data_IF_637368585866
#
_entry.id   IF_637368585866
#
_cell.length_a   1.000
_cell.length_b   1.000
_cell.length_c   1.000
_cell.angle_alpha   90.00
_cell.angle_beta   90.00
_cell.angle_gamma   90.00
#
_symmetry.space_group_name_H-M   'P 1'
#
loop_
_entity.id
_entity.type
_entity.pdbx_description
1 polymer ?
#
# COMPACT_ATOMS: atom_id res chain seq x y z
N UNK A 1 22.56 -5.16 21.72
CA UNK A 1 22.13 -3.89 21.23
C UNK A 1 21.54 -3.89 19.68
N UNK A 2 22.38 -4.59 18.50
CA UNK A 2 22.03 -5.08 16.88
C UNK A 2 20.82 -5.90 17.08
N UNK A 3 20.33 -7.12 17.60
CA UNK A 3 19.50 -7.72 17.84
C UNK A 3 18.55 -6.99 18.16
N UNK A 4 18.54 -5.99 18.90
CA UNK A 4 17.08 -5.29 19.44
C UNK A 4 16.68 -4.23 18.42
N UNK A 5 17.29 -3.35 17.64
CA UNK A 5 17.47 -2.18 16.61
C UNK A 5 16.77 -3.23 15.56
N UNK A 6 16.99 -4.06 14.98
CA UNK A 6 16.37 -4.95 14.30
C UNK A 6 15.51 -5.62 14.15
N UNK A 7 15.07 -6.18 15.29
CA UNK A 7 13.78 -6.39 15.91
C UNK A 7 12.70 -5.32 15.99
N UNK A 8 13.00 -4.17 16.42
CA UNK A 8 12.39 -2.81 16.33
C UNK A 8 12.46 -2.62 14.53
N UNK A 9 12.73 -2.64 14.13
CA UNK A 9 12.70 -2.08 12.69
C UNK A 9 11.79 -3.22 11.86
N UNK A 10 11.93 -4.36 11.93
CA UNK A 10 10.98 -5.43 11.38
C UNK A 10 9.52 -5.16 11.51
N UNK A 11 9.44 -5.07 13.09
CA UNK A 11 8.15 -4.86 13.42
C UNK A 11 7.83 -3.34 13.48
N UNK A 12 8.23 -2.52 13.05
CA UNK A 12 7.77 -1.10 12.68
C UNK A 12 7.49 -1.18 10.92
N UNK A 13 8.15 -2.20 10.24
CA UNK A 13 7.92 -2.34 8.62
C UNK A 13 6.78 -3.15 8.60
N UNK A 14 6.86 -4.14 9.92
CA UNK A 14 5.56 -4.92 9.57
C UNK A 14 4.22 -4.39 10.15
N UNK A 15 4.30 -3.65 10.88
CA UNK A 15 2.30 -3.26 11.24
C UNK A 15 2.61 -1.93 10.09
N UNK A 16 3.34 -1.04 9.78
CA UNK A 16 3.20 -0.28 8.88
C UNK A 16 2.56 -0.96 7.15
N UNK A 17 3.29 -2.32 7.22
CA UNK A 17 2.76 -2.68 5.96
C UNK A 17 1.14 -3.49 6.09
N UNK A 18 0.73 -4.06 7.25
CA UNK A 18 -0.41 -3.96 7.64
C UNK A 18 -1.52 -3.11 7.64
N UNK A 19 -0.98 -1.90 8.10
CA UNK A 19 -1.66 -0.51 8.26
C UNK A 19 -2.21 -0.03 6.72
N UNK A 20 -0.93 -0.01 5.86
CA UNK A 20 -1.18 0.37 4.47
C UNK A 20 -1.87 -0.78 3.93
N UNK A 21 -1.90 -2.11 3.94
CA UNK A 21 -2.16 -3.03 2.81
C UNK A 21 -3.57 -3.43 3.68
N UNK A 22 -3.87 -3.58 4.90
CA UNK A 22 -5.52 -3.35 5.15
C UNK A 22 -6.17 -2.18 4.91
N UNK A 23 -5.51 -1.16 5.61
CA UNK A 23 -5.97 0.50 4.96
C UNK A 23 -6.33 0.59 3.38
N UNK A 24 -5.84 0.21 2.60
CA UNK A 24 -5.72 0.43 1.40
C UNK A 24 -7.09 -0.45 1.10
N UNK A 25 -6.74 -2.04 0.97
CA UNK A 25 -8.03 -3.01 1.17
C UNK A 25 -9.35 -2.64 1.38
N UNK A 26 -9.53 -2.07 3.09
CA UNK A 26 -10.57 -1.79 3.09
C UNK A 26 -11.47 -0.65 2.83
N UNK A 27 -10.44 1.01 2.69
CA UNK A 27 -10.77 1.97 2.21
C UNK A 27 -11.60 1.93 0.45
N UNK A 28 -10.52 1.01 -0.16
CA UNK A 28 -11.35 0.94 -1.42
C UNK A 28 -12.47 0.02 -1.83
N UNK A 29 -12.21 -1.31 -0.96
CA UNK A 29 -13.57 -2.20 -0.81
C UNK A 29 -14.64 -1.76 -0.47
N UNK A 30 -14.52 -1.52 0.83
CA UNK A 30 -15.79 -0.80 1.96
C UNK A 30 -15.84 0.05 2.02
N UNK A 31 -14.91 0.86 2.43
CA UNK A 31 -15.22 2.48 3.37
C UNK A 31 -15.70 3.50 1.84
N UNK A 32 -15.07 2.99 0.49
CA UNK A 32 -16.17 3.70 -0.60
C UNK A 32 -17.43 3.62 -1.04
N UNK A 33 -17.37 2.18 -1.32
CA UNK A 33 -18.52 1.67 -1.67
C UNK A 33 -20.09 2.48 -0.79
N UNK A 34 -19.60 1.68 0.84
CA UNK A 34 -20.42 2.42 1.60
C UNK A 34 -20.93 4.02 1.78
N UNK A 35 -19.41 5.11 1.55
CA UNK A 35 -19.76 6.04 1.23
C UNK A 35 -20.37 6.76 0.27
N UNK A 36 -20.56 6.33 -0.76
CA UNK A 36 -20.77 6.68 -1.98
C UNK A 36 -22.25 6.39 -2.58
N UNK A 37 -23.01 5.52 -1.43
CA UNK A 37 -24.03 5.49 -0.79
C UNK A 37 -25.01 6.58 0.13
N UNK A 38 -23.98 6.89 1.23
CA UNK A 38 -24.71 7.43 2.54
C UNK A 38 -24.13 9.05 2.14
N UNK A 39 -22.90 9.28 1.69
CA UNK A 39 -22.43 10.11 1.44
C UNK A 39 -22.21 11.55 0.41
N UNK A 40 -22.73 12.71 0.61
CA UNK A 40 -22.39 13.72 -0.62
C UNK A 40 -20.97 13.76 -1.02
N UNK A 41 -20.46 14.09 -2.24
CA UNK A 41 -19.32 13.82 -3.12
C UNK A 41 -17.95 14.92 -2.21
N UNK A 42 -18.58 16.12 -1.32
CA UNK A 42 -17.91 16.54 -0.70
C UNK A 42 -17.22 16.37 0.57
N UNK A 43 -18.28 15.38 1.28
CA UNK A 43 -17.36 14.33 2.25
C UNK A 43 -16.60 13.64 2.01
N UNK A 44 -16.97 12.98 1.26
CA UNK A 44 -15.98 11.82 0.28
C UNK A 44 -14.98 12.22 -0.04
N UNK A 45 -14.61 13.18 -0.60
CA UNK A 45 -13.09 14.10 -1.15
C UNK A 45 -12.60 14.54 0.14
N UNK A 46 -13.47 14.75 1.39
CA UNK A 46 -12.24 15.39 2.47
C UNK A 46 -12.45 14.10 2.66
N UNK A 47 -12.40 12.87 3.43
CA UNK A 47 -12.54 11.88 3.87
C UNK A 47 -11.31 10.83 3.15
N UNK A 48 -11.41 10.92 1.70
CA UNK A 48 -10.23 10.33 0.55
C UNK A 48 -9.19 11.42 0.84
N UNK A 49 -8.91 12.67 0.62
CA UNK A 49 -7.65 13.40 1.33
C UNK A 49 -7.19 13.07 2.04
N UNK A 50 -7.85 13.17 3.18
CA UNK A 50 -7.31 12.65 4.69
C UNK A 50 -6.71 11.19 4.81
N UNK A 51 -7.52 10.30 4.32
CA UNK A 51 -6.84 8.93 3.78
C UNK A 51 -5.67 8.49 3.18
N UNK A 52 -5.37 9.49 2.19
CA UNK A 52 -4.55 9.21 1.38
C UNK A 52 -3.41 9.99 1.61
N UNK A 53 -3.11 11.14 2.12
CA UNK A 53 -2.36 11.35 3.24
C UNK A 53 -1.65 10.60 4.49
N UNK A 54 -2.46 10.06 5.10
CA UNK A 54 -2.22 8.93 5.91
C UNK A 54 -1.24 7.97 5.31
N UNK A 55 -2.22 7.14 3.91
CA UNK A 55 -1.58 6.29 3.46
C UNK A 55 0.21 6.59 2.85
N UNK A 56 0.07 7.63 1.99
CA UNK A 56 1.31 7.98 1.74
C UNK A 56 2.78 8.35 2.71
N UNK A 57 2.06 8.57 3.98
CA UNK A 57 3.02 8.71 5.40
C UNK A 57 3.40 7.24 5.27
N UNK A 58 2.52 6.29 5.50
CA UNK A 58 2.97 5.15 6.03
C UNK A 58 3.80 4.04 4.59
N UNK A 59 3.53 4.35 3.25
CA UNK A 59 4.17 3.80 2.41
C UNK A 59 5.54 4.29 2.35
N UNK A 60 6.08 5.82 2.80
CA UNK A 60 7.28 6.20 2.97
C UNK A 60 8.06 5.40 4.64
N UNK A 61 7.46 5.10 5.09
CA UNK A 61 7.54 4.54 6.51
C UNK A 61 8.05 2.87 5.97
N UNK A 62 7.29 1.90 4.91
CA UNK A 62 7.69 0.58 4.42
C UNK A 62 8.58 0.63 3.94
N UNK A 63 8.85 1.84 2.79
CA UNK A 63 10.08 1.79 1.97
C UNK A 63 11.33 2.12 2.82
N UNK A 64 11.04 3.37 3.76
CA UNK A 64 12.55 3.22 4.79
C UNK A 64 12.99 2.06 5.40
N UNK A 65 12.04 1.52 6.15
CA UNK A 65 11.98 0.09 7.07
C UNK A 65 12.19 -0.95 6.12
N UNK A 66 11.72 -0.99 4.92
CA UNK A 66 12.01 -2.23 4.06
C UNK A 66 13.40 -2.22 3.77
N UNK A 67 13.91 -1.12 2.85
CA UNK A 67 15.69 -0.70 2.53
C UNK A 67 16.25 -0.79 3.93
N UNK A 68 16.34 -0.11 4.86
CA UNK A 68 17.15 -0.82 6.16
C UNK A 68 17.41 -1.99 6.83
N UNK A 69 15.86 -3.27 6.76
CA UNK A 69 15.68 -4.31 6.60
C UNK A 69 16.99 -5.22 5.73
N UNK A 70 16.44 -4.69 4.18
CA UNK A 70 17.56 -5.42 3.78
C UNK A 70 19.27 -5.20 3.94
N UNK A 71 19.56 -3.75 4.01
CA UNK A 71 20.91 -3.78 4.28
C UNK A 71 21.45 -4.25 5.41
N UNK A 72 20.30 -4.09 6.60
CA UNK A 72 21.18 -4.86 8.32
C UNK A 72 21.60 -6.17 7.70
N UNK A 73 20.32 -7.32 6.66
CA UNK A 73 20.63 -8.55 6.35
C UNK A 73 22.02 -8.77 5.26
N UNK A 74 22.12 -8.09 4.94
CA UNK A 74 23.11 -8.12 3.46
C UNK A 74 24.35 -7.55 4.10
N UNK A 75 24.42 -6.56 5.29
CA UNK A 75 25.70 -6.32 6.45
C UNK A 75 25.79 -7.67 7.44
N UNK A 76 24.97 -7.98 8.11
CA UNK A 76 25.21 -9.09 8.57
C UNK A 76 25.28 -10.37 8.33
N UNK A 77 25.64 -10.81 6.67
CA UNK A 77 25.95 -11.96 6.14
C UNK A 77 27.19 -11.86 5.52
N UNK A 78 27.95 -11.05 5.41
CA UNK A 78 29.38 -10.18 4.87
C UNK A 78 28.94 -10.11 3.67
N UNK A 79 27.43 -9.42 3.13
CA UNK A 79 26.92 -9.74 1.85
C UNK A 79 27.37 -11.11 1.17
N UNK A 80 27.36 -12.24 1.75
CA UNK A 80 26.99 -13.94 1.21
C UNK A 80 25.75 -13.98 1.62
N UNK A 81 25.04 -12.91 1.01
CA UNK A 81 22.74 -13.41 0.79
C UNK A 81 23.22 -14.95 0.03
N UNK A 82 22.30 -15.51 0.40
CA UNK A 82 21.65 -16.50 -0.81
C UNK A 82 20.85 -15.47 -1.90
N UNK A 83 21.39 -15.70 -3.47
CA UNK A 83 20.94 -15.24 -4.31
C UNK A 83 19.02 -15.27 -4.31
N UNK A 84 18.72 -16.46 -3.85
CA UNK A 84 16.96 -16.42 -3.97
C UNK A 84 16.73 -15.63 -3.19
N UNK A 85 17.20 -15.43 -1.61
CA UNK A 85 16.66 -14.48 -0.65
C UNK A 85 17.00 -12.95 -1.17
N UNK A 86 17.62 -12.18 -1.73
CA UNK A 86 17.80 -11.42 -2.46
C UNK A 86 16.95 -11.24 -3.95
N UNK A 87 17.09 -12.26 -4.48
CA UNK A 87 16.12 -12.10 -5.44
C UNK A 87 14.21 -11.79 -5.31
N UNK A 88 14.70 -12.77 -4.23
CA UNK A 88 12.40 -12.66 -3.54
C UNK A 88 12.30 -11.09 -2.80
N UNK A 89 13.58 -10.97 -2.11
CA UNK A 89 13.26 -9.24 -2.10
C UNK A 89 12.93 -8.24 -2.38
N UNK A 90 14.13 -8.34 -3.52
CA UNK A 90 14.04 -7.21 -4.76
C UNK A 90 12.32 -7.31 -5.39
N UNK A 91 11.98 -8.71 -5.60
CA UNK A 91 10.65 -8.83 -6.18
C UNK A 91 9.57 -8.69 -5.23
N UNK A 92 9.56 -8.88 -4.12
CA UNK A 92 8.84 -8.03 -3.07
C UNK A 92 8.52 -6.57 -3.40
N UNK A 93 9.62 -6.02 -3.02
CA UNK A 93 9.93 -4.44 -3.18
C UNK A 93 9.09 -3.95 -4.41
N UNK A 94 9.81 -4.56 -5.99
CA UNK A 94 9.27 -4.46 -6.91
C UNK A 94 7.48 -4.31 -6.81
N UNK A 95 7.05 -5.53 -6.76
CA UNK A 95 5.89 -5.81 -6.62
C UNK A 95 4.44 -4.74 -6.18
N UNK A 96 5.48 -4.53 -4.54
CA UNK A 96 5.14 -3.58 -3.78
C UNK A 96 4.91 -2.17 -4.64
N UNK A 97 6.03 -1.71 -4.98
CA UNK A 97 5.70 -0.62 -6.03
C UNK A 97 4.57 -0.19 -6.97
N UNK A 98 4.71 -1.49 -7.98
CA UNK A 98 3.55 -1.80 -8.38
C UNK A 98 2.39 -1.66 -7.67
N UNK A 99 1.79 -2.12 -6.67
CA UNK A 99 0.71 -1.78 -5.92
C UNK A 99 0.52 -0.84 -5.47
N UNK A 100 1.26 0.04 -4.73
CA UNK A 100 1.72 1.37 -5.03
C UNK A 100 1.23 2.41 -6.07
N UNK A 101 1.57 2.36 -6.89
CA UNK A 101 1.63 2.85 -8.31
C UNK A 101 -0.06 2.49 -8.74
N UNK A 102 -0.51 1.67 -8.63
CA UNK A 102 -2.31 1.06 -9.33
C UNK A 102 -2.27 1.75 -8.36
N UNK A 103 -2.39 2.31 -6.93
CA UNK A 103 -3.60 2.58 -5.87
C UNK A 103 -3.28 3.98 -6.21
N UNK A 104 -2.21 4.93 -6.33
CA UNK A 104 -1.93 6.04 -6.38
C UNK A 104 -2.80 6.67 -7.52
N UNK A 105 -2.54 5.49 -9.01
CA UNK A 105 -3.32 5.91 -9.95
C UNK A 105 -5.08 5.83 -9.90
N UNK A 106 -5.75 4.87 -8.99
CA UNK A 106 -7.16 4.58 -9.04
C UNK A 106 -7.36 5.95 -7.96
N UNK A 107 -6.62 6.33 -6.68
CA UNK A 107 -6.55 7.33 -5.70
C UNK A 107 -6.83 8.44 -6.64
N UNK A 108 -6.00 8.80 -7.53
CA UNK A 108 -5.65 10.05 -8.33
C UNK A 108 -6.95 10.36 -9.38
N UNK A 109 -7.63 9.08 -9.82
CA UNK A 109 -8.53 9.28 -10.74
C UNK A 109 -9.77 9.36 -9.80
N UNK A 110 -10.14 8.79 -8.90
CA UNK A 110 -11.26 8.88 -7.72
C UNK A 110 -11.30 10.41 -7.68
N UNK A 111 -10.17 10.95 -6.71
CA UNK A 111 -10.10 12.24 -6.47
C UNK A 111 -10.26 13.12 -7.61
N UNK A 112 -10.32 12.91 -8.70
CA UNK A 112 -10.50 14.26 -10.24
C UNK A 112 -11.91 13.88 -10.46
N UNK A 113 -12.57 12.44 -10.27
CA UNK A 113 -13.62 12.44 -10.53
C UNK A 113 -14.98 12.83 -9.46
N UNK A 114 -14.23 13.20 -8.08
CA UNK A 114 -15.42 13.01 -7.04
C UNK A 114 -15.08 14.88 -7.41
N UNK A 115 -13.85 15.45 -7.60
CA UNK A 115 -14.06 17.14 -7.88
C UNK A 115 -14.98 17.82 -8.86
N UNK A 116 -14.87 16.78 -9.61
CA UNK A 116 -15.61 17.00 -10.84
C UNK A 116 -16.99 16.73 -10.97
N UNK A 117 -17.81 16.46 -9.79
CA UNK A 117 -18.99 16.16 -9.25
C UNK A 117 -19.47 16.66 -9.11
N UNK A 118 -20.67 17.35 -8.42
CA UNK A 118 -21.56 18.26 -7.78
C UNK A 118 -21.58 18.05 -6.63
N UNK A 119 -20.76 18.84 -5.57
CA UNK A 119 -20.72 18.90 -3.88
C UNK A 119 -21.96 17.52 -3.26
N UNK A 120 -22.98 18.03 -3.89
CA UNK A 120 -24.49 17.42 -2.89
C UNK A 120 -24.99 16.14 -3.31
N UNK A 121 -24.09 16.08 -4.98
CA UNK A 121 -24.55 14.74 -5.05
C UNK A 121 -24.45 13.68 -4.84
N UNK A 122 -24.66 12.52 -4.98
CA UNK A 122 -24.17 11.21 -4.81
C UNK A 122 -23.10 10.61 -6.23
N UNK A 123 -22.13 9.84 -5.68
CA UNK A 123 -21.26 9.50 -6.75
C UNK A 123 -21.27 8.25 -7.20
N UNK A 124 -21.27 7.84 -8.52
CA UNK A 124 -21.09 6.68 -8.80
C UNK A 124 -19.91 6.73 -9.99
N UNK A 125 -18.93 5.56 -9.50
CA UNK A 125 -17.40 5.77 -10.04
C UNK A 125 -17.84 4.91 -10.80
N UNK A 126 -16.91 5.50 -12.24
CA UNK A 126 -16.64 4.75 -13.60
C UNK A 126 -15.87 3.43 -13.65
N UNK A 127 -16.21 2.59 -14.58
CA UNK A 127 -16.12 1.34 -14.03
C UNK A 127 -14.57 1.38 -14.80
N UNK A 128 -13.80 2.29 -15.62
CA UNK A 128 -12.51 2.15 -15.59
C UNK A 128 -11.70 2.99 -14.53
N UNK A 129 -11.82 3.57 -13.67
CA UNK A 129 -11.63 4.06 -12.31
C UNK A 129 -11.36 2.44 -11.52
N UNK A 130 -12.21 1.62 -11.24
CA UNK A 130 -12.52 0.55 -11.02
C UNK A 130 -11.58 -0.98 -11.04
N UNK A 131 -10.91 -0.70 -12.38
CA UNK A 131 -9.80 -1.46 -12.82
C UNK A 131 -7.99 -1.11 -12.26
N UNK A 132 -8.01 -0.08 -11.84
CA UNK A 132 -6.84 0.14 -10.97
C UNK A 132 -7.05 -0.48 -9.70
N UNK A 133 -8.38 -0.73 -8.98
CA UNK A 133 -8.63 -1.26 -7.49
C UNK A 133 -8.57 -2.67 -7.65
N UNK A 134 -8.69 -3.12 -8.70
CA UNK A 134 -8.39 -4.91 -8.85
C UNK A 134 -6.95 -4.85 -8.96
N UNK A 135 -6.33 -3.73 -10.23
CA UNK A 135 -4.96 -4.12 -10.33
C UNK A 135 -4.38 -4.20 -8.83
N UNK A 136 -4.22 -3.04 -8.07
CA UNK A 136 -3.92 -3.12 -6.89
C UNK A 136 -4.13 -4.13 -5.74
N UNK A 137 -5.45 -4.98 -6.07
CA UNK A 137 -5.18 -6.47 -5.19
C UNK A 137 -4.84 -7.22 -5.48
N UNK A 138 -4.31 -7.32 -6.75
CA UNK A 138 -4.15 -8.82 -7.85
C UNK A 138 -2.13 -8.23 -7.00
N UNK A 139 -2.00 -6.92 -7.51
CA UNK A 139 -0.22 -6.70 -6.79
C UNK A 139 -0.28 -7.10 -5.34
N UNK A 140 -1.06 -7.14 -4.60
CA UNK A 140 -0.99 -6.82 -3.28
C UNK A 140 -1.13 -8.59 -3.53
N UNK A 141 -2.05 -9.78 -3.54
CA UNK A 141 -1.63 -11.01 -3.61
C UNK A 141 -0.15 -11.55 -4.06
N UNK A 142 0.67 -10.74 -5.01
CA UNK A 142 2.04 -11.32 -5.48
C UNK A 142 2.92 -10.83 -4.54
N UNK A 143 2.38 -9.62 -3.70
CA UNK A 143 3.31 -9.09 -2.16
C UNK A 143 3.39 -9.94 -1.11
N UNK A 144 2.00 -10.68 -0.86
CA UNK A 144 1.85 -11.31 0.04
C UNK A 144 2.69 -12.87 -0.52
N UNK A 145 2.57 -13.19 -1.62
CA UNK A 145 2.89 -14.64 -1.79
C UNK A 145 4.37 -14.81 -1.62
N UNK A 146 5.21 -13.47 -2.47
CA UNK A 146 6.73 -13.14 -2.27
C UNK A 146 7.18 -13.41 -0.38
N UNK A 147 6.11 -12.65 0.17
CA UNK A 147 6.58 -12.04 1.42
C UNK A 147 6.16 -13.48 2.32
N UNK A 148 5.55 -14.87 2.14
CA UNK A 148 5.26 -16.35 2.36
C UNK A 148 6.72 -17.01 1.80
N UNK A 149 6.82 -16.26 0.83
CA UNK A 149 8.03 -17.41 0.48
C UNK A 149 9.49 -16.83 0.60
N UNK A 150 9.57 -15.67 1.71
CA UNK A 150 10.69 -15.52 2.23
C UNK A 150 10.30 -15.49 3.67
N UNK A 151 9.96 -16.23 4.43
CA UNK A 151 9.38 -16.95 5.37
C UNK A 151 9.65 -18.19 5.86
N UNK A 152 9.95 -19.37 5.00
CA UNK A 152 10.63 -20.17 4.72
C UNK A 152 11.66 -20.19 4.23
#
# INVERSE_FOLDING_TARGET
MQTFVELFIRNLHLIASIFWFGGVFFFTFVAIPIGQRKLPAKVLLDIHNRFRHAMRLIINIILLTGGIVIFIVAWNNDMKVESEYMVCSVAKLGAFGIMALFWGLYSSSYQRHLEATHPDRRVIVPRHINVFSHLTLFSGLVVFALAMLLRS
#
